data_IF_828311987054
#
_entry.id   IF_828311987054
#
_cell.length_a   1.000
_cell.length_b   1.000
_cell.length_c   1.000
_cell.angle_alpha   90.00
_cell.angle_beta   90.00
_cell.angle_gamma   90.00
#
_symmetry.space_group_name_H-M   'P 1'
#
loop_
_entity.id
_entity.type
_entity.pdbx_description
1 polymer ?
#
# COMPACT_ATOMS: atom_id res chain seq x y z
N UNK A 1 -4.69 3.91 36.60
CA UNK A 1 -3.23 3.82 37.61
C UNK A 1 -2.81 4.41 37.74
N UNK A 2 -2.36 5.74 37.28
CA UNK A 2 -1.18 6.33 37.69
C UNK A 2 -1.56 7.08 39.38
N UNK A 3 -2.82 7.26 39.26
CA UNK A 3 -3.34 8.13 40.68
C UNK A 3 -3.32 6.80 41.74
N UNK A 4 -3.26 5.32 41.69
CA UNK A 4 -3.51 4.62 43.19
C UNK A 4 -2.26 4.03 43.49
N UNK A 5 -0.79 3.69 42.34
CA UNK A 5 0.22 3.95 42.67
C UNK A 5 0.86 4.71 43.46
N UNK A 6 0.88 6.34 43.10
CA UNK A 6 1.14 7.55 43.75
C UNK A 6 0.60 7.66 45.40
N UNK A 7 -0.44 6.98 45.24
CA UNK A 7 -1.24 7.10 46.37
C UNK A 7 -0.04 5.98 47.66
N UNK A 8 -0.15 4.63 47.19
CA UNK A 8 0.22 3.77 47.55
C UNK A 8 1.77 4.34 48.37
N UNK A 9 3.02 5.14 47.01
CA UNK A 9 3.64 5.12 47.14
C UNK A 9 4.61 6.43 48.41
N UNK A 10 3.43 7.27 48.55
CA UNK A 10 2.67 8.47 49.60
C UNK A 10 2.24 7.86 50.82
N UNK A 11 1.41 6.81 50.94
CA UNK A 11 1.39 6.05 52.42
C UNK A 11 2.82 5.40 52.85
N UNK A 12 3.17 4.73 52.02
CA UNK A 12 4.29 4.12 52.40
C UNK A 12 5.77 4.68 53.04
N UNK A 13 5.93 6.11 52.36
CA UNK A 13 6.55 6.92 53.03
C UNK A 13 6.60 7.41 54.46
N UNK A 14 5.09 7.30 54.65
CA UNK A 14 4.61 8.04 55.68
C UNK A 14 4.37 7.02 56.86
N UNK A 15 4.57 5.64 56.80
CA UNK A 15 4.46 4.43 57.68
C UNK A 15 6.31 4.44 58.26
N UNK A 16 7.34 4.83 57.25
CA UNK A 16 8.49 4.75 57.21
C UNK A 16 8.94 6.23 58.24
N UNK A 17 8.49 7.45 57.64
CA UNK A 17 8.27 8.25 58.33
C UNK A 17 8.48 8.18 60.10
N UNK A 18 6.92 7.67 60.43
CA UNK A 18 6.30 7.15 61.59
C UNK A 18 7.02 6.43 61.94
N UNK A 19 7.70 5.44 61.79
CA UNK A 19 8.47 4.24 62.48
C UNK A 19 10.39 5.22 63.19
N UNK A 20 10.62 6.30 62.34
CA UNK A 20 11.23 6.66 63.16
C UNK A 20 11.13 7.78 64.43
N UNK A 21 9.24 7.85 64.69
CA UNK A 21 9.06 8.77 66.05
C UNK A 21 8.59 7.90 67.21
N UNK A 22 8.72 6.66 67.51
CA UNK A 22 8.22 5.96 67.95
C UNK A 22 9.60 4.87 68.65
N UNK A 23 9.94 5.77 69.86
CA UNK A 23 11.49 5.39 70.80
C UNK A 23 11.21 3.52 70.49
N UNK A 24 12.48 3.04 70.00
CA UNK A 24 13.30 2.20 70.84
C UNK A 24 13.55 0.73 69.79
N UNK A 25 12.63 0.52 68.87
CA UNK A 25 13.18 -0.55 68.01
C UNK A 25 13.49 -0.51 66.64
N UNK A 26 14.76 -0.65 65.82
CA UNK A 26 15.00 -0.65 64.57
C UNK A 26 13.92 -1.17 63.82
N UNK A 27 13.17 -0.89 62.80
CA UNK A 27 12.04 -1.34 62.65
C UNK A 27 12.98 -2.39 61.21
N UNK A 28 13.35 -3.40 60.80
CA UNK A 28 13.93 -3.86 60.32
C UNK A 28 12.99 -3.80 58.50
N UNK A 29 13.12 -2.77 57.76
CA UNK A 29 12.43 -2.18 56.56
C UNK A 29 13.23 -3.53 55.15
N UNK A 30 14.30 -4.31 55.55
CA UNK A 30 14.91 -4.97 54.35
C UNK A 30 13.63 -5.84 53.96
N UNK A 31 12.77 -6.64 54.02
CA UNK A 31 11.24 -7.19 53.62
C UNK A 31 10.95 -6.13 52.32
N UNK A 32 10.51 -4.89 53.31
CA UNK A 32 9.85 -4.62 52.12
C UNK A 32 10.61 -2.92 51.15
N UNK A 33 11.89 -3.63 51.62
CA UNK A 33 13.01 -2.61 50.44
C UNK A 33 13.20 -4.01 48.97
N UNK A 34 12.62 -4.80 49.41
CA UNK A 34 12.99 -6.38 48.67
C UNK A 34 11.81 -6.26 47.67
N UNK A 35 10.42 -6.22 48.53
CA UNK A 35 9.04 -6.48 47.68
C UNK A 35 9.24 -4.76 46.93
N UNK A 36 9.59 -3.98 47.46
CA UNK A 36 10.03 -2.71 46.33
C UNK A 36 10.54 -2.72 45.17
N UNK A 37 11.90 -3.54 44.99
CA UNK A 37 12.63 -3.79 44.21
C UNK A 37 11.88 -4.45 43.22
N UNK A 38 11.55 -5.31 43.88
CA UNK A 38 10.68 -6.76 42.72
C UNK A 38 9.65 -5.90 41.98
N UNK A 39 8.38 -5.29 42.82
CA UNK A 39 7.86 -4.51 41.94
C UNK A 39 8.17 -3.25 41.01
N UNK A 40 9.05 -2.63 41.50
CA UNK A 40 9.75 -1.86 40.69
C UNK A 40 10.51 -2.52 39.10
N UNK A 41 11.03 -3.81 39.10
CA UNK A 41 11.18 -4.77 38.47
C UNK A 41 10.37 -5.05 37.10
N UNK A 42 9.11 -5.49 37.81
CA UNK A 42 8.03 -5.86 37.39
C UNK A 42 7.30 -4.54 36.23
N UNK A 43 7.07 -3.66 36.85
CA UNK A 43 7.01 -2.68 36.68
C UNK A 43 7.53 -1.75 34.92
N UNK A 44 8.79 -2.13 35.30
CA UNK A 44 9.88 -1.61 34.07
C UNK A 44 9.61 -2.81 33.17
N UNK A 45 9.67 -4.24 33.49
CA UNK A 45 9.31 -5.47 32.97
C UNK A 45 7.66 -5.38 31.99
N UNK A 46 6.54 -4.65 32.95
CA UNK A 46 4.98 -4.45 31.60
C UNK A 46 5.45 -3.41 31.16
N UNK A 47 6.52 -1.72 31.07
CA UNK A 47 6.66 -0.93 30.59
C UNK A 47 6.95 -1.14 29.45
N UNK A 48 8.05 -1.90 29.01
CA UNK A 48 9.08 -2.81 27.75
C UNK A 48 7.95 -3.39 27.15
N UNK A 49 6.96 -4.08 27.76
CA UNK A 49 5.76 -5.29 27.14
C UNK A 49 4.79 -4.31 26.19
N UNK A 50 4.36 -2.62 26.96
CA UNK A 50 3.52 -2.02 26.31
C UNK A 50 4.47 -1.24 24.72
N UNK A 51 5.43 -0.76 25.32
CA UNK A 51 6.32 -0.15 24.62
C UNK A 51 6.79 -0.84 23.16
N UNK A 52 6.74 -2.35 23.52
CA UNK A 52 6.96 -3.02 22.30
C UNK A 52 5.07 -3.32 21.39
N UNK A 53 4.27 -3.24 22.51
CA UNK A 53 2.77 -3.93 21.64
C UNK A 53 2.46 -2.52 20.88
N UNK A 54 2.94 -1.20 21.49
CA UNK A 54 2.65 0.15 20.62
C UNK A 54 3.18 0.02 19.58
N UNK A 55 4.68 -0.27 19.59
CA UNK A 55 5.22 -0.33 18.17
C UNK A 55 5.01 -1.57 17.52
N UNK A 56 4.39 -2.33 17.57
CA UNK A 56 4.11 -3.69 17.05
C UNK A 56 2.43 -3.25 15.73
N UNK A 57 1.90 -2.36 17.06
CA UNK A 57 0.19 -2.08 16.64
C UNK A 57 0.76 -0.59 15.22
N UNK A 58 1.66 0.27 15.58
CA UNK A 58 2.06 1.21 14.66
C UNK A 58 3.00 0.03 13.31
N UNK A 59 3.23 -0.53 13.49
CA UNK A 59 3.72 -1.60 11.90
C UNK A 59 2.48 -2.24 11.60
N UNK A 60 1.79 -2.64 12.24
CA UNK A 60 0.46 -3.21 11.83
C UNK A 60 -0.45 -2.35 11.25
N UNK A 61 -0.69 -1.20 11.91
CA UNK A 61 -1.47 0.39 10.62
C UNK A 61 -0.77 0.45 9.62
N UNK A 62 0.89 0.66 9.62
CA UNK A 62 1.23 1.40 8.36
C UNK A 62 1.10 0.03 6.93
N UNK A 63 1.40 -1.54 7.72
CA UNK A 63 0.78 -2.19 6.86
C UNK A 63 -0.46 -2.60 6.41
N UNK A 64 -1.41 -1.92 6.83
CA UNK A 64 -2.83 -2.07 6.71
C UNK A 64 -3.17 -0.33 5.82
N UNK A 65 -2.39 0.44 5.95
CA UNK A 65 -2.39 1.86 4.76
C UNK A 65 -1.87 1.64 4.06
N UNK A 66 -0.71 0.39 3.48
CA UNK A 66 -0.11 0.02 2.33
C UNK A 66 -0.84 -0.87 2.09
N UNK A 67 -1.25 -1.69 1.93
CA UNK A 67 -2.29 -2.94 1.52
C UNK A 67 -3.75 -2.41 0.88
N UNK A 68 -3.81 -1.31 1.96
CA UNK A 68 -4.92 -0.43 0.91
C UNK A 68 -4.98 0.47 0.22
N UNK A 69 -3.65 0.55 0.10
CA UNK A 69 -3.37 1.77 -1.14
C UNK A 69 -3.10 1.02 -2.45
N UNK A 70 -2.35 -0.14 -2.08
CA UNK A 70 -1.91 -1.63 -3.16
C UNK A 70 -3.06 -1.60 -3.44
N UNK A 71 -4.26 -2.20 -3.08
CA UNK A 71 -5.40 -2.86 -4.03
C UNK A 71 -6.52 -1.67 -4.64
N UNK A 72 -6.04 -0.29 -4.27
CA UNK A 72 -6.38 0.60 -5.36
C UNK A 72 -6.47 0.84 -6.35
N UNK A 73 -4.22 0.80 -6.44
CA UNK A 73 -3.94 1.33 -7.55
C UNK A 73 -4.25 0.01 -8.68
N UNK A 74 -4.08 -1.75 -8.22
CA UNK A 74 -4.53 -2.35 -8.53
C UNK A 74 -5.85 -2.48 -9.32
N UNK A 75 -7.04 -2.24 -8.66
CA UNK A 75 -7.77 -1.66 -8.82
C UNK A 75 -8.43 -0.91 -10.12
N UNK A 76 -7.74 0.32 -10.49
CA UNK A 76 -7.18 1.26 -11.40
C UNK A 76 -6.77 0.76 -12.53
N UNK A 77 -5.58 -0.46 -12.30
CA UNK A 77 -5.35 -0.96 -13.42
C UNK A 77 -5.93 -2.10 -14.18
N UNK A 78 -6.65 -2.49 -13.11
CA UNK A 78 -7.60 -3.51 -13.77
C UNK A 78 -8.51 -2.65 -14.54
N UNK A 79 -9.47 -1.73 -14.30
CA UNK A 79 -10.45 -0.70 -14.87
C UNK A 79 -9.62 -0.16 -16.12
N UNK A 80 -8.67 0.20 -16.32
CA UNK A 80 -7.84 0.26 -17.71
C UNK A 80 -7.42 -0.79 -18.50
N UNK A 81 -7.54 -1.76 -17.96
CA UNK A 81 -7.26 -3.19 -18.91
C UNK A 81 -8.80 -3.83 -19.26
N UNK A 82 -9.59 -3.24 -18.14
CA UNK A 82 -11.23 -3.78 -19.02
C UNK A 82 -11.51 -2.58 -20.24
N UNK A 83 -10.84 -1.65 -20.07
CA UNK A 83 -11.41 -0.48 -21.30
C UNK A 83 -10.43 -0.99 -22.44
N UNK A 84 -9.95 -1.80 -22.10
CA UNK A 84 -8.91 -1.61 -23.57
C UNK A 84 -9.71 -3.30 -24.10
N UNK A 85 -10.13 -4.17 -22.63
CA UNK A 85 -10.44 -5.32 -23.25
C UNK A 85 -11.99 -4.84 -23.98
N UNK A 86 -12.38 -3.71 -23.73
CA UNK A 86 -14.23 -3.30 -24.05
C UNK A 86 -13.75 -3.02 -25.82
N UNK A 87 -13.06 -2.34 -25.90
CA UNK A 87 -12.13 -1.48 -26.88
C UNK A 87 -11.79 -2.76 -28.00
N UNK A 88 -11.13 -3.49 -27.68
CA UNK A 88 -11.45 -4.62 -28.37
C UNK A 88 -12.08 -5.57 -28.65
N UNK A 89 -13.08 -5.82 -28.06
CA UNK A 89 -14.46 -6.18 -28.14
C UNK A 89 -15.50 -5.52 -29.58
N UNK A 90 -15.30 -4.17 -29.42
CA UNK A 90 -16.09 -3.25 -30.13
C UNK A 90 -15.10 -3.47 -31.79
N UNK A 91 -13.61 -3.85 -32.10
CA UNK A 91 -13.19 -3.87 -32.78
C UNK A 91 -13.40 -5.11 -33.54
N UNK A 92 -13.51 -5.91 -32.68
CA UNK A 92 -13.96 -7.43 -32.89
C UNK A 92 -15.09 -7.45 -33.75
N UNK A 93 -15.97 -6.91 -33.20
CA UNK A 93 -17.66 -6.63 -33.53
C UNK A 93 -18.06 -6.01 -34.99
N UNK A 94 -16.49 -4.80 -35.34
CA UNK A 94 -17.10 -4.10 -36.44
C UNK A 94 -15.84 -4.60 -37.47
N UNK A 95 -15.08 -5.80 -37.41
CA UNK A 95 -14.26 -6.51 -38.25
C UNK A 95 -15.12 -7.67 -39.01
N UNK A 96 -15.32 -7.45 -40.56
CA UNK A 96 -15.43 -8.82 -41.15
C UNK A 96 -14.66 -10.29 -41.48
N UNK A 97 -13.88 -9.87 -40.71
CA UNK A 97 -12.03 -10.69 -40.56
C UNK A 97 -11.45 -10.70 -39.02
N UNK A 98 -11.91 -11.40 -37.96
CA UNK A 98 -10.96 -11.74 -37.05
C UNK A 98 -9.88 -11.83 -37.01
N UNK A 99 -9.05 -10.86 -37.23
CA UNK A 99 -7.65 -10.72 -36.81
C UNK A 99 -6.99 -11.71 -35.88
N UNK A 100 -6.15 -12.87 -35.67
CA UNK A 100 -5.31 -13.95 -35.10
C UNK A 100 -4.66 -12.19 -33.87
N UNK A 101 -4.33 -11.35 -34.07
CA UNK A 101 -4.04 -10.55 -33.37
C UNK A 101 -4.42 -9.82 -31.98
N UNK A 102 -5.64 -9.47 -32.94
CA UNK A 102 -7.17 -8.95 -31.76
C UNK A 102 -7.19 -10.07 -30.60
N UNK A 103 -7.32 -11.31 -31.13
CA UNK A 103 -7.87 -12.45 -30.34
C UNK A 103 -6.72 -12.48 -29.27
N UNK A 104 -5.54 -12.29 -29.82
CA UNK A 104 -4.23 -12.89 -28.65
C UNK A 104 -4.40 -11.06 -28.10
N UNK A 105 -3.81 -10.24 -28.13
CA UNK A 105 -4.27 -9.46 -27.24
C UNK A 105 -5.42 -9.53 -26.20
N UNK A 106 -6.97 -9.79 -26.96
CA UNK A 106 -7.98 -9.86 -25.62
C UNK A 106 -7.50 -10.64 -24.89
N UNK A 107 -6.79 -12.09 -25.39
CA UNK A 107 -6.45 -13.33 -24.26
C UNK A 107 -5.22 -12.74 -23.04
N UNK A 108 -4.29 -12.05 -23.78
CA UNK A 108 -3.25 -11.82 -22.63
C UNK A 108 -3.96 -10.53 -22.10
N UNK A 109 -4.75 -9.46 -22.56
CA UNK A 109 -5.39 -8.05 -21.41
C UNK A 109 -6.67 -9.31 -20.13
N UNK A 110 -6.93 -10.11 -20.70
CA UNK A 110 -7.90 -11.17 -19.64
C UNK A 110 -7.45 -11.82 -18.70
N UNK A 111 -5.77 -12.13 -19.08
CA UNK A 111 -5.21 -13.19 -18.48
C UNK A 111 -4.47 -12.10 -17.28
N UNK A 112 -4.02 -10.94 -17.87
CA UNK A 112 -3.44 -9.78 -16.93
C UNK A 112 -4.60 -9.36 -16.14
N UNK A 113 -6.18 -9.06 -16.34
CA UNK A 113 -7.39 -8.70 -15.28
C UNK A 113 -7.45 -10.04 -14.60
N UNK A 114 -7.23 -11.46 -14.53
CA UNK A 114 -7.38 -12.60 -13.92
C UNK A 114 -6.25 -12.67 -12.64
N UNK A 115 -5.09 -11.79 -13.24
CA UNK A 115 -3.81 -12.39 -12.18
C UNK A 115 -4.09 -11.35 -10.89
N UNK A 116 -4.08 -9.98 -11.85
CA UNK A 116 -4.71 -9.04 -11.20
C UNK A 116 -5.83 -8.99 -9.70
N UNK A 117 -6.67 -9.62 -10.44
CA UNK A 117 -8.11 -9.62 -9.63
C UNK A 117 -7.63 -10.80 -8.56
N UNK A 118 -7.18 -11.94 -8.89
CA UNK A 118 -6.59 -12.95 -7.86
C UNK A 118 -5.69 -12.86 -6.63
N UNK A 119 -5.17 -11.17 -7.20
CA UNK A 119 -4.09 -10.31 -6.29
C UNK A 119 -4.97 -9.56 -5.71
N UNK A 120 -6.12 -9.01 -5.77
CA UNK A 120 -6.61 -7.93 -4.81
C UNK A 120 -7.88 -8.65 -4.00
N UNK A 121 -8.10 -10.16 -4.39
CA UNK A 121 -8.92 -10.91 -3.29
C UNK A 121 -7.62 -10.71 -2.27
N UNK A 122 -6.37 -11.33 -2.52
CA UNK A 122 -5.54 -11.81 -1.39
C UNK A 122 -5.07 -10.70 -0.79
N UNK A 123 -4.91 -8.95 -0.94
CA UNK A 123 -4.67 -8.30 0.03
C UNK A 123 -5.63 -8.13 0.20
N UNK A 124 -7.15 -7.80 -0.01
CA UNK A 124 -8.88 -7.71 0.80
C UNK A 124 -8.61 -8.51 1.87
N UNK A 125 -8.15 -10.13 2.13
CA UNK A 125 -7.93 -10.94 3.15
C UNK A 125 -7.00 -10.94 3.91
N UNK A 126 -6.08 -10.39 3.59
CA UNK A 126 -4.62 -9.91 4.80
C UNK A 126 -5.09 -8.56 5.78
N UNK A 127 -6.03 -7.58 4.60
CA UNK A 127 -6.73 -6.03 5.47
C UNK A 127 -7.41 -6.53 6.23
N UNK A 128 -8.83 -7.19 5.87
CA UNK A 128 -9.47 -7.65 6.62
C UNK A 128 -8.91 -8.20 7.40
N UNK A 129 -8.13 -9.30 7.76
CA UNK A 129 -7.25 -9.92 8.85
C UNK A 129 -6.60 -9.31 9.78
N UNK A 130 -5.92 -8.12 9.72
CA UNK A 130 -5.17 -6.93 10.07
C UNK A 130 -6.40 -6.14 10.82
N UNK A 131 -7.43 -5.74 10.24
CA UNK A 131 -8.23 -4.89 10.67
C UNK A 131 -8.96 -5.17 11.67
N UNK A 132 -9.59 -7.10 11.62
CA UNK A 132 -10.25 -7.89 12.98
C UNK A 132 -9.47 -7.91 13.95
N UNK A 133 -7.94 -7.77 13.91
CA UNK A 133 -7.26 -7.90 14.78
C UNK A 133 -6.49 -6.44 15.59
N UNK A 134 -6.65 -5.26 14.65
CA UNK A 134 -6.02 -4.33 15.50
C UNK A 134 -7.80 -3.73 16.23
N UNK A 135 -9.02 -4.49 16.12
CA UNK A 135 -9.95 -4.52 16.99
C UNK A 135 -10.25 -5.38 17.73
N UNK A 136 -8.90 -6.52 18.39
CA UNK A 136 -9.27 -7.39 19.07
C UNK A 136 -8.73 -7.11 20.69
N UNK A 137 -8.92 -7.36 21.50
CA UNK A 137 -8.47 -6.44 22.59
C UNK A 137 -7.61 -7.31 24.06
N UNK A 138 -7.54 -8.48 23.06
CA UNK A 138 -6.76 -9.61 24.26
C UNK A 138 -5.44 -10.58 23.28
N UNK A 139 -5.08 -9.88 22.37
CA UNK A 139 -3.70 -10.39 21.64
C UNK A 139 -2.38 -10.56 22.43
N UNK A 140 -1.82 -11.61 22.29
CA UNK A 140 -0.82 -11.71 22.73
C UNK A 140 0.53 -11.02 22.03
N UNK A 141 2.09 -10.67 22.60
CA UNK A 141 2.85 -10.11 21.82
C UNK A 141 3.64 -10.70 20.76
N UNK A 142 3.46 -12.04 20.54
CA UNK A 142 3.96 -13.30 20.20
C UNK A 142 2.94 -13.69 18.79
N UNK A 143 1.60 -13.29 19.08
CA UNK A 143 0.76 -13.54 18.23
C UNK A 143 1.03 -12.05 17.09
N UNK A 144 0.90 -10.95 17.93
CA UNK A 144 1.13 -9.78 16.85
C UNK A 144 2.61 -9.55 16.12
N UNK A 145 3.25 -10.33 16.79
CA UNK A 145 4.46 -10.45 15.27
C UNK A 145 4.42 -10.88 14.19
N UNK A 146 4.09 -12.72 14.80
CA UNK A 146 3.70 -13.37 13.87
C UNK A 146 3.38 -13.28 12.48
N UNK A 147 2.06 -12.06 13.24
CA UNK A 147 0.77 -11.43 11.91
C UNK A 147 1.76 -10.46 11.25
N UNK A 148 2.25 -9.44 11.97
CA UNK A 148 3.15 -8.61 11.66
C UNK A 148 4.24 -9.12 9.90
N UNK A 149 4.57 -9.91 10.60
CA UNK A 149 5.35 -10.56 9.83
C UNK A 149 5.13 -11.04 8.53
N UNK A 150 3.58 -11.96 8.99
CA UNK A 150 2.68 -12.41 7.99
C UNK A 150 2.29 -11.32 6.75
N UNK A 151 1.97 -10.29 7.36
CA UNK A 151 1.70 -8.83 6.60
C UNK A 151 3.25 -8.36 5.79
N UNK A 152 3.70 -8.19 6.52
CA UNK A 152 5.08 -7.58 5.57
C UNK A 152 5.70 -8.81 4.60
N UNK A 153 5.69 -9.98 4.80
CA UNK A 153 6.07 -10.83 3.78
C UNK A 153 5.04 -10.74 2.46
N UNK A 154 3.67 -10.58 2.97
CA UNK A 154 2.45 -10.09 2.02
C UNK A 154 3.21 -9.03 1.31
N UNK A 155 2.68 -7.91 1.78
CA UNK A 155 3.39 -6.57 1.49
C UNK A 155 4.73 -6.90 0.08
N UNK A 156 5.83 -7.24 0.66
CA UNK A 156 6.73 -7.57 -0.04
C UNK A 156 6.90 -8.49 -1.21
N UNK A 157 6.03 -9.62 -1.24
CA UNK A 157 5.81 -10.55 -2.33
C UNK A 157 4.90 -9.83 -3.40
N UNK A 158 4.20 -8.57 -3.14
CA UNK A 158 3.34 -7.35 -3.46
C UNK A 158 4.29 -7.04 -4.20
N UNK A 159 5.02 -6.08 -3.45
CA UNK A 159 5.83 -4.75 -4.12
C UNK A 159 6.72 -5.61 -5.50
N UNK A 160 7.50 -7.03 -5.39
CA UNK A 160 7.94 -7.53 -6.50
C UNK A 160 7.16 -7.53 -7.83
N UNK A 161 6.01 -8.20 -7.29
CA UNK A 161 5.17 -8.83 -8.39
C UNK A 161 4.05 -7.55 -8.86
N UNK A 162 4.16 -6.77 -8.29
CA UNK A 162 3.48 -4.92 -8.82
C UNK A 162 4.54 -4.39 -9.90
N UNK A 163 5.83 -4.43 -9.91
CA UNK A 163 6.86 -3.98 -10.92
C UNK A 163 6.93 -5.17 -12.16
N UNK A 164 6.41 -6.33 -12.06
CA UNK A 164 5.97 -6.79 -12.73
C UNK A 164 4.58 -6.84 -13.30
N UNK A 165 3.76 -6.40 -12.82
CA UNK A 165 2.40 -6.44 -13.39
C UNK A 165 1.67 -4.59 -13.71
N UNK A 166 3.12 -4.00 -14.03
CA UNK A 166 2.97 -2.76 -14.94
C UNK A 166 2.09 -2.81 -16.10
N UNK A 167 0.98 -1.98 -16.25
CA UNK A 167 -0.03 -2.42 -17.18
C UNK A 167 0.63 -1.99 -18.55
N UNK A 168 0.75 -3.41 -18.87
CA UNK A 168 1.59 -3.62 -20.59
C UNK A 168 0.41 -3.47 -21.71
N UNK A 169 0.52 -2.54 -22.52
CA UNK A 169 -0.37 -2.23 -23.27
C UNK A 169 0.24 -2.03 -24.43
N UNK A 170 1.36 -2.39 -24.60
CA UNK A 170 2.37 -2.58 -25.87
C UNK A 170 1.88 -2.89 -27.30
N UNK A 171 1.46 -1.75 -28.19
CA UNK A 171 1.02 -1.99 -29.71
C UNK A 171 -0.34 -2.11 -29.69
N UNK A 172 -0.95 -1.85 -28.17
CA UNK A 172 -2.67 -1.92 -28.25
C UNK A 172 -3.03 -0.76 -28.69
N UNK A 173 -4.07 -1.18 -29.52
CA UNK A 173 -5.28 -0.02 -30.27
C UNK A 173 -6.31 -0.02 -29.48
N UNK A 174 -5.88 1.35 -28.96
CA UNK A 174 -6.77 1.95 -28.09
C UNK A 174 -7.34 3.10 -28.40
N UNK A 175 -7.74 3.36 -30.16
CA UNK A 175 -8.34 4.47 -30.81
C UNK A 175 -10.13 4.79 -29.93
N UNK A 176 -9.99 6.33 -29.86
CA UNK A 176 -10.57 6.64 -29.09
C UNK A 176 -11.10 6.35 -27.79
N UNK A 177 -10.05 5.64 -27.02
CA UNK A 177 -10.44 4.66 -25.86
C UNK A 177 -10.97 6.52 -24.67
N UNK A 178 -11.53 5.93 -24.00
CA UNK A 178 -11.86 6.91 -22.68
C UNK A 178 -11.06 6.15 -21.58
N UNK A 179 -9.72 7.20 -21.05
CA UNK A 179 -8.95 7.41 -20.29
C UNK A 179 -8.78 8.74 -19.75
N UNK A 180 -10.08 9.48 -19.11
CA UNK A 180 -10.09 10.27 -18.50
C UNK A 180 -9.80 9.75 -16.81
N UNK A 181 -8.88 10.41 -16.52
CA UNK A 181 -7.72 10.52 -15.43
C UNK A 181 -7.14 9.02 -15.21
N UNK A 182 -7.48 8.48 -15.81
CA UNK A 182 -6.25 7.06 -15.70
C UNK A 182 -4.81 6.93 -15.09
N UNK A 183 -5.15 5.94 -14.26
CA UNK A 183 -3.47 6.08 -13.86
C UNK A 183 -2.92 5.51 -14.82
N UNK A 184 -2.12 5.95 -15.07
CA UNK A 184 -1.20 5.11 -16.69
C UNK A 184 -0.10 5.08 -15.98
N UNK A 185 0.64 5.32 -14.58
CA UNK A 185 1.84 5.36 -14.15
C UNK A 185 2.87 4.23 -14.65
N UNK A 186 3.88 4.04 -14.80
CA UNK A 186 4.79 3.28 -14.82
C UNK A 186 3.98 2.30 -16.61
N UNK A 187 3.18 2.69 -16.83
CA UNK A 187 2.34 1.77 -18.05
C UNK A 187 3.47 1.88 -19.39
N UNK A 188 3.44 0.58 -19.80
CA UNK A 188 3.93 0.36 -20.67
C UNK A 188 3.15 0.08 -22.32
N UNK A 189 3.01 1.43 -23.08
CA UNK A 189 2.29 1.79 -24.05
C UNK A 189 3.16 1.81 -25.43
N UNK A 190 4.61 1.25 -25.68
CA UNK A 190 5.13 1.93 -26.65
C UNK A 190 4.44 0.86 -27.65
N UNK A 191 4.28 1.54 -29.11
CA UNK A 191 3.83 1.13 -30.17
C UNK A 191 2.34 1.22 -30.10
N UNK A 192 1.94 1.82 -28.80
CA UNK A 192 0.13 1.84 -28.97
C UNK A 192 -0.49 2.98 -29.48
N UNK A 193 -1.55 2.54 -30.20
CA UNK A 193 -2.80 3.35 -30.85
C UNK A 193 -3.26 3.90 -30.25
N UNK A 194 -3.33 5.29 -29.74
CA UNK A 194 -3.31 6.31 -28.71
C UNK A 194 -4.81 7.21 -29.58
N UNK A 195 -4.94 7.24 -30.74
CA UNK A 195 -5.32 8.15 -31.58
C UNK A 195 -6.46 8.59 -31.00
N UNK A 196 -7.12 9.92 -31.09
CA UNK A 196 -8.29 10.50 -30.35
C UNK A 196 -8.64 9.62 -29.01
N UNK A 197 -7.84 9.48 -28.26
CA UNK A 197 -8.27 8.84 -27.06
C UNK A 197 -8.03 9.91 -25.66
N UNK A 198 -9.23 9.99 -25.12
CA UNK A 198 -9.42 11.12 -24.38
C UNK A 198 -8.25 10.66 -22.89
N UNK A 199 -7.49 11.65 -22.52
CA UNK A 199 -6.54 11.30 -21.31
C UNK A 199 -6.35 12.27 -20.70
N UNK A 200 -7.83 13.39 -21.03
CA UNK A 200 -7.31 14.39 -20.07
C UNK A 200 -7.22 14.16 -17.91
N UNK A 201 -6.48 14.95 -17.88
CA UNK A 201 -6.04 14.61 -16.24
C UNK A 201 -5.31 13.27 -16.31
N UNK A 202 -5.16 12.61 -16.99
CA UNK A 202 -4.31 11.04 -16.60
C UNK A 202 -3.20 11.38 -15.98
N UNK A 203 -2.36 10.05 -15.91
CA UNK A 203 -0.93 9.89 -15.07
C UNK A 203 -0.47 9.16 -15.77
N UNK A 204 0.83 9.70 -16.78
CA UNK A 204 1.36 9.01 -17.18
C UNK A 204 2.77 9.30 -16.87
N UNK A 205 3.09 8.98 -15.85
CA UNK A 205 4.52 9.09 -15.09
C UNK A 205 5.64 8.66 -15.19
N UNK A 206 6.42 8.15 -15.54
CA UNK A 206 7.21 6.85 -15.98
C UNK A 206 7.09 5.95 -16.58
N UNK A 207 5.56 6.07 -17.90
CA UNK A 207 5.08 4.84 -18.53
C UNK A 207 6.04 5.43 -19.90
N UNK A 208 5.93 4.00 -20.14
CA UNK A 208 7.13 4.45 -21.81
C UNK A 208 5.89 4.39 -22.76
N UNK A 209 5.78 5.20 -23.89
CA UNK A 209 5.24 5.85 -25.14
C UNK A 209 5.92 5.75 -26.34
N UNK A 210 7.42 5.26 -26.17
CA UNK A 210 8.06 4.79 -27.33
C UNK A 210 7.38 4.35 -28.93
N UNK A 211 7.36 5.33 -29.64
CA UNK A 211 6.79 4.58 -30.84
C UNK A 211 4.86 4.73 -30.64
N UNK A 212 4.64 5.10 -29.84
CA UNK A 212 2.72 5.62 -29.57
C UNK A 212 2.33 6.45 -30.33
N UNK A 213 1.17 6.43 -31.23
CA UNK A 213 0.53 6.97 -31.97
C UNK A 213 -1.07 7.78 -30.97
N UNK A 214 -0.30 9.37 -30.35
CA UNK A 214 -0.90 10.50 -30.00
C UNK A 214 -1.32 11.26 -30.95
N UNK A 215 -2.05 11.08 -32.06
CA UNK A 215 -2.50 12.18 -33.03
C UNK A 215 -4.01 12.57 -32.69
N UNK A 216 -4.32 13.48 -32.02
CA UNK A 216 -5.86 13.75 -31.93
C UNK A 216 -6.61 13.43 -30.50
N UNK A 217 -5.51 12.68 -29.68
CA UNK A 217 -5.41 12.32 -28.16
C UNK A 217 -5.63 13.71 -27.35
N UNK A 218 -6.72 13.71 -26.60
CA UNK A 218 -6.84 14.90 -25.22
C UNK A 218 -5.96 14.77 -24.51
N UNK A 219 -5.13 15.45 -24.24
CA UNK A 219 -4.38 15.77 -23.58
C UNK A 219 -3.71 16.72 -22.35
N UNK A 220 -4.98 17.27 -21.99
CA UNK A 220 -5.12 18.37 -21.30
C UNK A 220 -5.05 18.08 -20.04
N UNK A 221 -3.83 18.60 -19.22
CA UNK A 221 -3.92 18.13 -17.58
C UNK A 221 -3.27 16.64 -17.08
N UNK A 222 -2.40 16.16 -18.47
CA UNK A 222 -1.59 15.40 -17.80
C UNK A 222 -0.34 14.96 -17.17
N UNK A 223 -0.27 14.32 -16.71
CA UNK A 223 0.90 14.31 -15.51
C UNK A 223 1.72 13.09 -16.41
N UNK A 224 2.76 13.99 -16.77
CA UNK A 224 4.04 13.43 -17.67
C UNK A 224 5.30 13.15 -17.04
N UNK A 225 5.54 13.38 -16.12
CA UNK A 225 6.80 13.12 -15.21
C UNK A 225 7.32 12.01 -15.00
N UNK A 226 9.37 11.90 -15.57
CA UNK A 226 9.58 10.81 -16.23
C UNK A 226 9.04 9.97 -16.92
N UNK A 227 7.88 10.62 -17.83
CA UNK A 227 7.80 9.54 -19.02
C UNK A 227 8.43 9.41 -20.12
N UNK A 228 8.82 8.26 -20.70
CA UNK A 228 9.37 8.49 -21.93
C UNK A 228 8.55 8.95 -23.08
N UNK A 229 8.54 9.56 -24.48
CA UNK A 229 8.15 10.12 -24.95
C UNK A 229 7.84 9.17 -26.48
N UNK A 230 6.99 9.59 -26.97
CA UNK A 230 6.46 8.91 -28.60
C UNK A 230 8.18 8.74 -29.24
N UNK A 231 8.92 9.94 -29.24
CA UNK A 231 10.19 9.77 -29.84
C UNK A 231 11.58 9.05 -29.18
N UNK A 232 10.87 8.81 -28.14
CA UNK A 232 11.88 7.76 -27.16
C UNK A 232 13.01 9.37 -26.48
N UNK A 233 11.78 10.02 -26.11
CA UNK A 233 13.21 11.00 -25.38
C UNK A 233 12.24 11.52 -23.92
N UNK A 234 13.09 11.52 -22.87
CA UNK A 234 12.13 11.89 -21.69
C UNK A 234 11.50 12.93 -21.11
N UNK A 235 10.56 13.04 -20.99
CA UNK A 235 9.60 14.57 -20.99
C UNK A 235 10.20 15.59 -19.85
N UNK A 236 11.33 14.93 -19.04
CA UNK A 236 11.48 16.02 -18.16
C UNK A 236 12.49 16.84 -18.71
N UNK A 237 13.02 16.14 -19.95
CA UNK A 237 14.22 17.03 -21.08
C UNK A 237 13.28 18.19 -21.74
N UNK A 238 11.90 17.90 -21.84
CA UNK A 238 11.35 18.36 -22.46
C UNK A 238 9.94 19.62 -22.04
N UNK A 239 10.42 19.85 -20.94
CA UNK A 239 9.33 20.88 -20.17
C UNK A 239 8.82 20.09 -19.73
N UNK A 240 8.53 18.97 -19.09
CA UNK A 240 7.69 18.07 -18.29
C UNK A 240 6.41 18.20 -19.21
N UNK A 241 6.60 17.40 -20.46
CA UNK A 241 5.61 17.04 -21.43
C UNK A 241 6.17 16.33 -22.48
N UNK A 242 5.60 15.52 -23.20
CA UNK A 242 5.55 14.96 -24.37
C UNK A 242 5.02 15.81 -25.61
N UNK A 243 4.00 16.64 -25.54
CA UNK A 243 3.14 17.19 -26.28
C UNK A 243 4.01 17.89 -27.62
N UNK A 244 5.16 18.14 -27.40
CA UNK A 244 6.30 18.75 -27.69
C UNK A 244 6.96 18.16 -28.86
N UNK A 245 6.56 16.77 -28.85
CA UNK A 245 7.28 15.47 -29.93
C UNK A 245 6.37 15.31 -30.50
N UNK A 246 5.10 15.48 -30.19
CA UNK A 246 3.75 14.59 -31.32
C UNK A 246 3.97 14.75 -33.06
#
# INVERSE_FOLDING_TARGET
MKRANALLFSLLMIVSSLAGCIGGEEVDTSEYEAQIAELEEMLEAQNQTIAQREATIDGLEDGLSDATQMIQDHAEGIAILEAYRDSLMVQLENSNNTSAELMVQLESANASIASMQSQITSLESLRDNLSTMLNSSNLTIDELEGLLNTANASILQWQQTAEDNLVNLSGADLYDADLYNADLSGANLSGANLRYAYLSGADLSGADLTGANLQGAQLDNVNWYNTTCPDGTNSNDNGDTCVNNL
#
